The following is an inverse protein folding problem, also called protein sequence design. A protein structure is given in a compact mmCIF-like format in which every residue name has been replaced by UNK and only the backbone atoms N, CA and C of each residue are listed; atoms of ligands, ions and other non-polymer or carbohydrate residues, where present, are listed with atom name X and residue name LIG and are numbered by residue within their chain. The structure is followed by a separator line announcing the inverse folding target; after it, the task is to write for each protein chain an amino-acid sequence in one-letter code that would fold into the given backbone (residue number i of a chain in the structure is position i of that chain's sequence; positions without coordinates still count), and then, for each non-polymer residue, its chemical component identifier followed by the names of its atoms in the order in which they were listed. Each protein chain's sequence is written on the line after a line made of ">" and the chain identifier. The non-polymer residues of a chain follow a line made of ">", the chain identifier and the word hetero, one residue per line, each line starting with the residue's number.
data_IF_017368890363
#
_entry.id   IF_017368890363
#
_cell.length_a   1.000
_cell.length_b   1.000
_cell.length_c   1.000
_cell.angle_alpha   90.00
_cell.angle_beta   90.00
_cell.angle_gamma   90.00
#
_symmetry.space_group_name_H-M   'P 1'
#
loop_
_entity.id
_entity.type
_entity.pdbx_description
1 polymer ?
#
# COMPACT_ATOMS: atom_id res chain seq x y z
N UNK A 1 17.09 56.82 12.78
CA UNK A 1 17.12 56.32 11.76
C UNK A 1 17.36 54.92 12.26
N UNK A 2 18.34 54.45 12.64
CA UNK A 2 18.78 52.93 13.17
C UNK A 2 17.79 51.88 13.64
N UNK A 3 17.16 52.54 14.61
CA UNK A 3 16.22 51.95 15.76
C UNK A 3 15.16 51.29 14.89
N UNK A 4 14.22 52.31 13.86
CA UNK A 4 13.13 52.24 13.15
C UNK A 4 13.61 50.60 12.02
N UNK A 5 14.68 50.80 11.45
CA UNK A 5 15.51 50.05 10.28
C UNK A 5 15.91 49.03 11.03
N UNK A 6 15.89 48.80 12.74
CA UNK A 6 16.36 46.90 13.24
C UNK A 6 14.67 46.50 13.61
N UNK A 7 13.66 47.57 13.88
CA UNK A 7 12.35 46.83 14.21
C UNK A 7 11.94 46.25 13.15
N UNK A 8 12.17 46.88 11.74
CA UNK A 8 11.40 46.53 10.96
C UNK A 8 11.99 45.56 10.01
N UNK A 9 13.08 45.32 10.31
CA UNK A 9 13.78 44.09 10.13
C UNK A 9 13.63 42.74 10.75
N UNK A 10 13.81 42.93 12.06
CA UNK A 10 13.35 42.30 13.29
C UNK A 10 11.79 41.77 12.65
N UNK A 11 10.71 42.52 12.86
CA UNK A 11 9.64 42.03 12.29
C UNK A 11 9.27 41.11 10.86
N UNK A 12 10.25 41.72 9.61
CA UNK A 12 10.11 40.53 8.66
C UNK A 12 10.75 39.66 9.28
N UNK A 13 11.80 39.25 9.53
CA UNK A 13 12.36 38.18 10.02
C UNK A 13 11.64 37.37 10.46
N UNK A 14 10.95 37.42 11.75
CA UNK A 14 10.00 36.97 12.51
C UNK A 14 8.55 36.59 11.86
N UNK A 15 8.27 37.62 11.02
CA UNK A 15 6.59 37.83 10.14
C UNK A 15 6.79 36.64 9.24
N UNK A 16 8.07 36.52 8.52
CA UNK A 16 8.42 35.94 7.17
C UNK A 16 7.91 34.55 7.30
N UNK A 17 8.30 33.42 7.95
CA UNK A 17 8.11 32.18 7.66
C UNK A 17 6.30 32.09 7.56
N UNK A 18 5.70 32.56 8.27
CA UNK A 18 4.03 31.83 8.15
C UNK A 18 3.81 32.65 6.75
N UNK A 19 3.71 34.01 6.07
CA UNK A 19 3.39 33.88 4.67
C UNK A 19 4.36 33.36 3.37
N UNK A 20 5.06 32.87 3.66
CA UNK A 20 6.27 31.67 2.79
C UNK A 20 5.53 30.23 2.71
N UNK A 21 5.20 30.05 4.78
CA UNK A 21 4.60 28.51 4.08
C UNK A 21 3.32 28.50 3.89
N UNK A 22 2.35 29.43 3.91
CA UNK A 22 1.29 29.49 3.21
C UNK A 22 1.16 29.82 1.62
N UNK A 23 2.33 30.45 1.15
CA UNK A 23 2.66 30.55 -0.40
C UNK A 23 3.10 29.16 -0.89
N UNK A 24 4.09 28.60 -0.24
CA UNK A 24 4.66 27.45 -0.28
C UNK A 24 3.07 26.39 -0.60
N UNK A 25 2.49 25.77 0.50
CA UNK A 25 1.60 25.06 0.59
C UNK A 25 0.14 26.02 -0.68
N UNK A 26 0.02 26.79 -0.92
CA UNK A 26 -1.15 27.37 -1.88
C UNK A 26 -0.49 26.79 -3.36
N UNK A 27 0.97 27.02 -3.64
CA UNK A 27 1.63 27.16 -4.78
C UNK A 27 2.19 25.43 -5.22
N UNK A 28 2.15 24.76 -3.90
CA UNK A 28 2.96 23.42 -3.82
C UNK A 28 4.02 23.52 -4.53
N UNK A 29 5.21 24.57 -4.26
CA UNK A 29 6.08 24.77 -4.42
C UNK A 29 7.19 24.66 -3.65
N UNK A 30 8.00 23.57 -3.33
CA UNK A 30 9.07 23.19 -2.38
C UNK A 30 8.13 22.07 -1.65
N UNK A 31 7.21 21.66 -1.56
CA UNK A 31 6.80 20.03 -0.99
C UNK A 31 6.75 18.85 -1.42
N UNK A 32 7.99 18.36 -0.92
CA UNK A 32 8.24 17.05 -1.61
C UNK A 32 7.16 16.32 -2.15
N UNK A 33 6.62 15.94 -3.16
CA UNK A 33 5.67 15.57 -3.41
C UNK A 33 6.23 13.53 -3.61
N UNK A 34 7.12 13.37 -3.03
CA UNK A 34 7.68 12.16 -2.93
C UNK A 34 6.76 11.35 -1.87
N UNK A 35 5.34 10.58 -2.91
CA UNK A 35 5.18 9.52 -2.08
C UNK A 35 5.76 8.61 -1.17
N UNK A 36 5.70 8.98 0.21
CA UNK A 36 6.57 7.62 1.02
C UNK A 36 5.82 6.48 0.48
N UNK A 37 5.06 6.14 0.15
CA UNK A 37 4.64 4.51 -0.30
C UNK A 37 5.76 4.64 -1.67
N UNK A 38 5.91 3.46 -2.15
CA UNK A 38 7.32 2.86 -3.41
C UNK A 38 5.81 2.40 -3.91
N UNK A 39 4.51 2.01 -4.04
CA UNK A 39 3.65 1.52 -4.48
C UNK A 39 2.77 2.49 -4.67
N UNK A 40 1.87 2.87 -5.74
CA UNK A 40 0.72 3.58 -6.14
C UNK A 40 -0.20 3.41 -4.89
N UNK A 41 -0.93 5.38 -4.49
CA UNK A 41 -1.97 5.01 -3.30
C UNK A 41 -3.11 5.23 -4.19
N UNK A 42 -3.97 4.20 -3.99
CA UNK A 42 -5.18 4.10 -5.00
C UNK A 42 -6.12 3.90 -4.00
N UNK A 43 -6.69 5.57 -4.15
CA UNK A 43 -7.75 5.30 -3.22
C UNK A 43 -9.39 5.39 -4.53
N UNK A 44 -9.08 4.86 -5.72
CA UNK A 44 -10.28 5.17 -6.55
C UNK A 44 -10.94 3.27 -6.60
N UNK A 45 -10.13 2.69 -6.04
CA UNK A 45 -10.57 1.23 -6.36
C UNK A 45 -11.50 0.91 -5.10
N UNK A 46 -12.36 -0.02 -5.61
CA UNK A 46 -13.60 0.42 -4.89
C UNK A 46 -12.77 -0.85 -3.71
N UNK A 47 -12.92 -0.96 -2.41
CA UNK A 47 -12.91 -2.17 -1.09
C UNK A 47 -12.90 -3.09 -1.57
N UNK A 48 -12.14 -4.37 -0.85
CA UNK A 48 -11.99 -5.79 -1.70
C UNK A 48 -13.36 -6.34 -1.24
N UNK A 49 -14.29 -6.06 -0.37
CA UNK A 49 -15.47 -6.42 -0.01
C UNK A 49 -16.42 -6.31 -1.33
N UNK A 50 -16.38 -5.61 -2.32
CA UNK A 50 -17.57 -4.97 -3.32
C UNK A 50 -16.31 -5.79 -4.66
N UNK A 51 -15.26 -6.63 -4.62
CA UNK A 51 -14.64 -7.30 -5.57
C UNK A 51 -15.70 -8.85 -5.88
N UNK A 52 -15.44 -9.02 -7.15
CA UNK A 52 -16.73 -10.26 -7.17
C UNK A 52 -15.95 -11.56 -6.57
N UNK A 53 -15.63 -11.58 -5.09
CA UNK A 53 -14.56 -12.91 -4.69
C UNK A 53 -16.12 -13.33 -3.23
N UNK A 54 -15.51 -14.25 -2.64
CA UNK A 54 -15.93 -14.62 -1.65
C UNK A 54 -14.89 -13.89 -0.58
N UNK A 55 -15.16 -12.83 0.32
CA UNK A 55 -14.17 -12.93 0.99
C UNK A 55 -15.08 -11.51 1.96
N UNK A 56 -14.76 -11.47 3.33
CA UNK A 56 -15.06 -10.58 4.73
C UNK A 56 -13.84 -10.12 5.53
N UNK A 57 -13.74 -9.02 5.29
CA UNK A 57 -12.84 -8.12 6.51
C UNK A 57 -12.65 -8.90 7.27
N UNK A 58 -11.74 -8.84 7.75
CA UNK A 58 -11.29 -9.83 9.12
C UNK A 58 -11.14 -8.89 10.37
N UNK A 59 -11.41 -7.19 9.95
CA UNK A 59 -11.32 -6.31 10.87
C UNK A 59 -9.75 -5.85 11.74
N UNK A 60 -9.16 -7.11 11.65
CA UNK A 60 -7.85 -7.06 12.61
C UNK A 60 -6.53 -7.14 11.69
N UNK A 61 -6.80 -8.05 10.44
CA UNK A 61 -5.61 -7.64 9.81
C UNK A 61 -5.12 -6.91 8.12
N UNK A 62 -4.36 -7.04 8.34
CA UNK A 62 -4.23 -6.54 6.94
C UNK A 62 -3.95 -7.84 5.90
N UNK A 63 -4.03 -7.20 4.52
CA UNK A 63 -4.19 -8.35 3.75
C UNK A 63 -3.02 -8.06 2.47
N UNK A 64 -2.17 -8.44 2.58
CA UNK A 64 -1.60 -8.77 1.25
C UNK A 64 -2.37 -9.82 -0.13
N UNK A 65 -2.29 -9.24 -0.85
CA UNK A 65 -3.40 -9.97 -1.81
C UNK A 65 -2.60 -9.55 -3.35
N UNK A 66 -3.08 -10.39 -3.99
CA UNK A 66 -1.98 -10.74 -5.19
C UNK A 66 -2.69 -11.21 -5.93
N UNK A 67 -2.72 -11.37 -7.52
CA UNK A 67 -3.36 -11.84 -8.49
C UNK A 67 -2.57 -12.65 -9.24
N UNK A 68 -2.58 -13.95 -9.21
CA UNK A 68 -2.63 -15.03 -9.99
C UNK A 68 -2.92 -15.54 -11.44
N UNK A 69 -1.86 -15.98 -12.23
CA UNK A 69 -2.11 -16.14 -13.74
C UNK A 69 -3.14 -17.38 -13.72
N UNK A 70 -4.13 -17.31 -14.74
CA UNK A 70 -5.13 -18.58 -14.57
C UNK A 70 -4.34 -20.31 -14.56
N UNK A 71 -3.03 -19.85 -15.42
CA UNK A 71 -2.45 -21.38 -15.30
C UNK A 71 -0.96 -20.86 -14.00
N UNK A 72 -1.06 -21.56 -13.01
CA UNK A 72 0.00 -21.40 -12.35
C UNK A 72 0.84 -21.95 -12.42
N UNK A 73 2.08 -21.86 -13.67
CA UNK A 73 3.19 -22.32 -13.76
C UNK A 73 4.39 -22.15 -12.50
N UNK A 74 5.59 -22.60 -13.30
CA UNK A 74 6.92 -22.01 -12.15
C UNK A 74 6.78 -20.79 -11.56
N UNK A 75 6.98 -19.63 -12.56
CA UNK A 75 6.78 -18.38 -12.09
C UNK A 75 5.81 -18.12 -11.07
N UNK A 76 4.85 -18.44 -11.47
CA UNK A 76 3.06 -18.34 -10.25
C UNK A 76 3.91 -19.21 -8.59
N UNK A 77 4.44 -20.20 -9.06
CA UNK A 77 4.88 -20.95 -7.81
C UNK A 77 6.18 -20.23 -7.13
N UNK A 78 6.96 -19.62 -7.89
CA UNK A 78 8.37 -18.62 -7.45
C UNK A 78 7.76 -17.24 -6.77
N UNK A 79 6.92 -16.71 -7.32
CA UNK A 79 6.29 -15.83 -7.05
C UNK A 79 5.34 -16.03 -5.28
N UNK A 80 4.18 -17.12 -5.10
CA UNK A 80 3.90 -17.62 -3.85
C UNK A 80 5.10 -17.82 -3.15
N UNK A 81 6.08 -18.18 -3.07
CA UNK A 81 7.18 -18.35 -2.24
C UNK A 81 7.97 -17.33 -1.57
N UNK A 82 7.89 -16.07 -2.68
CA UNK A 82 8.63 -14.81 -2.25
C UNK A 82 7.92 -14.36 -1.58
N UNK A 83 6.71 -14.59 -1.40
CA UNK A 83 5.42 -13.75 -0.50
C UNK A 83 5.64 -14.23 1.45
N UNK A 84 5.50 -15.46 0.43
CA UNK A 84 5.69 -16.61 2.04
C UNK A 84 7.04 -16.09 2.64
N UNK A 85 7.98 -15.98 2.13
CA UNK A 85 9.24 -15.36 2.67
C UNK A 85 9.04 -14.07 2.96
N UNK A 86 8.48 -13.23 2.51
CA UNK A 86 8.57 -12.18 2.96
C UNK A 86 7.87 -11.64 4.20
N UNK A 87 6.76 -12.65 3.77
CA UNK A 87 5.62 -12.48 4.70
C UNK A 87 6.24 -12.86 6.30
N UNK A 88 7.19 -14.03 6.40
CA UNK A 88 8.12 -14.31 7.44
C UNK A 88 8.83 -13.70 8.24
N UNK A 89 9.24 -12.61 7.39
CA UNK A 89 10.72 -11.62 7.55
C UNK A 89 9.61 -10.57 8.06
N UNK A 90 8.21 -10.78 8.20
CA UNK A 90 7.68 -9.14 9.29
C UNK A 90 7.51 -9.85 10.34
N UNK A 91 8.33 -10.83 11.02
CA UNK A 91 8.52 -11.53 12.25
C UNK A 91 7.62 -11.40 13.09
N UNK A 92 7.40 -10.75 14.25
CA UNK A 92 6.00 -11.13 15.07
C UNK A 92 4.60 -10.14 14.36
N UNK A 93 4.85 -9.26 13.88
CA UNK A 93 4.15 -8.55 13.35
C UNK A 93 3.74 -9.37 11.64
N UNK A 94 4.28 -10.54 11.51
CA UNK A 94 3.43 -11.27 10.04
C UNK A 94 1.56 -12.15 10.67
N UNK A 95 1.50 -12.32 12.26
CA UNK A 95 0.34 -12.56 12.60
C UNK A 95 -0.66 -11.29 12.40
N UNK A 96 -0.33 -10.28 12.02
CA UNK A 96 -1.10 -9.32 11.37
C UNK A 96 -1.66 -9.15 10.35
N UNK A 97 -1.24 -9.86 9.25
CA UNK A 97 -0.75 -9.82 8.01
C UNK A 97 -1.27 -11.42 7.67
N UNK A 98 -2.63 -11.28 6.53
CA UNK A 98 -3.18 -12.32 5.80
C UNK A 98 -2.58 -12.25 4.88
N UNK A 99 -2.28 -13.25 3.89
CA UNK A 99 -1.74 -13.21 2.61
C UNK A 99 -3.10 -13.81 1.22
N UNK A 100 -3.65 -13.58 0.60
CA UNK A 100 -4.49 -13.84 -0.23
C UNK A 100 -4.43 -14.12 -1.95
N UNK A 101 -4.31 -15.11 -2.63
CA UNK A 101 -4.08 -15.55 -3.66
C UNK A 101 -5.62 -15.02 -4.50
N UNK A 102 -5.47 -14.13 -5.35
CA UNK A 102 -6.64 -14.23 -6.23
C UNK A 102 -6.54 -15.18 -7.88
N UNK A 103 -7.50 -16.14 -8.21
CA UNK A 103 -7.43 -17.03 -9.49
C UNK A 103 -8.65 -17.02 -9.62
N UNK A 104 -8.53 -17.33 -11.40
CA UNK A 104 -9.69 -18.20 -11.50
C UNK A 104 -10.37 -19.70 -11.47
N UNK A 105 -8.83 -20.27 -10.62
CA UNK A 105 -9.13 -21.85 -10.20
C UNK A 105 -8.39 -21.70 -9.07
N UNK A 106 -8.54 -22.92 -8.38
CA UNK A 106 -8.07 -23.34 -7.23
C UNK A 106 -7.04 -23.50 -7.30
N UNK A 107 -5.67 -23.55 -6.74
CA UNK A 107 -4.69 -23.74 -6.66
C UNK A 107 -4.21 -24.25 -5.45
N UNK A 108 -2.71 -24.92 -5.28
CA UNK A 108 -2.20 -25.38 -4.33
C UNK A 108 -1.37 -24.30 -3.65
N UNK A 109 -2.28 -23.66 -2.43
CA UNK A 109 -1.18 -22.71 -1.58
C UNK A 109 -0.47 -22.85 -0.61
N UNK A 110 0.41 -22.08 -0.15
CA UNK A 110 1.43 -22.50 0.75
C UNK A 110 0.86 -22.20 2.43
N UNK A 111 1.30 -21.98 3.04
CA UNK A 111 1.05 -22.34 4.70
C UNK A 111 0.40 -21.20 4.97
N UNK A 112 -0.32 -20.62 5.38
CA UNK A 112 -0.87 -19.15 5.92
C UNK A 112 -1.27 -18.29 4.55
N UNK A 113 -1.45 -18.63 3.35
CA UNK A 113 -2.16 -18.56 2.07
C UNK A 113 -3.49 -18.53 2.18
N UNK A 114 -4.62 -17.85 1.65
CA UNK A 114 -6.15 -18.32 1.21
C UNK A 114 -5.87 -18.29 -0.36
N UNK A 115 -6.57 -18.91 -0.84
CA UNK A 115 -6.97 -19.17 -2.45
C UNK A 115 -8.59 -18.55 -2.58
N UNK A 116 -8.38 -17.31 -2.77
CA UNK A 116 -10.14 -16.69 -3.43
C UNK A 116 -10.62 -16.70 -5.28
N UNK A 117 -11.22 -17.24 -5.44
CA UNK A 117 -11.25 -17.48 -6.66
C UNK A 117 -12.81 -16.21 -6.95
N UNK A 118 -12.23 -16.01 -8.09
CA UNK A 118 -12.98 -14.62 -9.12
C UNK A 118 -14.66 -15.35 -9.24
N UNK A 119 -15.71 -15.07 -8.65
CA UNK A 119 -17.17 -15.27 -9.45
C UNK A 119 -17.16 -14.72 -10.34
N UNK A 120 -16.71 -15.52 -11.48
CA UNK A 120 -16.78 -15.12 -12.89
C UNK A 120 -15.29 -14.64 -13.41
N UNK A 121 -15.15 -13.45 -14.27
CA UNK A 121 -14.30 -12.64 -14.80
C UNK A 121 -13.62 -12.15 -13.97
N UNK A 122 -12.11 -11.85 -14.00
CA UNK A 122 -11.73 -10.83 -13.18
C UNK A 122 -12.01 -9.78 -13.76
N UNK A 123 -12.31 -8.39 -12.91
CA UNK A 123 -11.80 -6.67 -13.59
C UNK A 123 -10.97 -6.76 -14.83
N UNK A 124 -11.35 -5.79 -15.40
CA UNK A 124 -10.13 -5.67 -16.51
C UNK A 124 -9.50 -4.80 -16.08
N UNK A 125 -9.48 -4.11 -14.68
CA UNK A 125 -7.73 -3.03 -14.33
C UNK A 125 -7.13 -4.53 -13.10
N UNK A 126 -7.26 -5.57 -13.36
CA UNK A 126 -6.50 -6.37 -12.56
C UNK A 126 -5.93 -7.20 -13.86
N UNK A 127 -4.30 -7.19 -13.42
CA UNK A 127 -3.46 -7.95 -14.27
C UNK A 127 -2.89 -8.90 -13.33
N UNK A 128 -1.78 -9.90 -14.22
CA UNK A 128 -1.58 -11.19 -13.76
C UNK A 128 -0.26 -10.12 -12.76
N UNK A 129 0.37 -11.29 -10.99
CA UNK A 129 0.85 -10.59 -10.62
C UNK A 129 0.66 -8.89 -10.36
N UNK A 130 -0.26 -8.95 -10.10
CA UNK A 130 -1.01 -7.38 -9.48
C UNK A 130 -0.33 -7.65 -7.90
N UNK A 131 -0.15 -6.78 -7.34
CA UNK A 131 -0.69 -6.83 -5.95
C UNK A 131 -0.95 -5.36 -4.93
N UNK A 132 -1.63 -5.78 -4.37
CA UNK A 132 -2.45 -4.73 -3.43
C UNK A 132 -2.28 -4.79 -1.47
N UNK A 133 -2.09 -3.74 -0.88
CA UNK A 133 -1.99 -3.48 0.29
C UNK A 133 -3.55 -3.39 0.73
N UNK A 134 -4.16 -3.84 1.72
CA UNK A 134 -5.40 -3.63 1.84
C UNK A 134 -5.50 -3.51 3.35
N UNK A 135 -6.01 -2.93 3.86
CA UNK A 135 -6.60 -2.27 5.12
C UNK A 135 -7.41 -3.65 5.87
N UNK A 136 -7.24 -3.61 7.49
CA UNK A 136 -8.55 -4.48 7.86
C UNK A 136 -9.99 -4.11 7.26
N UNK A 137 -10.26 -3.16 7.29
CA UNK A 137 -11.66 -2.77 6.81
C UNK A 137 -11.76 -2.81 5.24
N UNK A 138 -11.14 -3.72 4.38
CA UNK A 138 -10.92 -3.95 3.37
C UNK A 138 -10.68 -2.72 2.15
N UNK A 139 -10.14 -1.70 2.77
CA UNK A 139 -10.08 -0.57 1.91
C UNK A 139 -8.25 -0.71 0.83
N UNK A 140 -8.54 -0.92 -0.22
CA UNK A 140 -7.21 -0.53 -0.72
C UNK A 140 -6.43 0.26 -0.80
N UNK A 141 -5.28 0.14 0.33
CA UNK A 141 -4.45 1.41 0.20
C UNK A 141 -3.09 1.58 -0.79
N UNK A 142 -2.43 0.64 -0.78
CA UNK A 142 -1.31 0.47 -2.25
C UNK A 142 -1.17 -0.32 -3.14
N UNK A 143 -1.33 0.33 -4.69
CA UNK A 143 -1.62 -0.90 -5.45
C UNK A 143 0.15 -0.93 -6.06
N UNK A 144 0.55 -2.00 -6.65
CA UNK A 144 1.77 -2.53 -7.34
C UNK A 144 1.39 -2.71 -8.54
N UNK A 145 1.88 -2.31 -9.57
CA UNK A 145 2.05 -3.37 -10.72
C UNK A 145 2.36 -4.30 -10.63
N UNK A 146 2.29 -5.44 -11.60
CA UNK A 146 2.84 -6.84 -12.13
C UNK A 146 4.34 -6.90 -11.72
N UNK A 147 4.77 -7.76 -10.92
CA UNK A 147 5.85 -8.22 -10.29
C UNK A 147 6.31 -7.17 -9.69
N UNK A 148 5.94 -6.49 -8.62
CA UNK A 148 6.92 -5.46 -7.91
C UNK A 148 7.96 -6.08 -7.22
N UNK A 149 9.06 -5.13 -6.96
CA UNK A 149 10.09 -5.41 -5.63
C UNK A 149 9.63 -5.57 -4.52
N UNK A 150 9.91 -7.09 -4.20
CA UNK A 150 9.67 -7.40 -3.02
C UNK A 150 9.75 -6.68 -1.73
N UNK A 151 11.44 -5.87 -1.83
CA UNK A 151 11.61 -5.41 -0.67
C UNK A 151 10.80 -4.00 -0.35
N UNK A 152 10.29 -3.18 -1.57
CA UNK A 152 9.44 -2.42 -1.96
C UNK A 152 7.96 -2.19 -0.76
N UNK A 153 7.42 -3.60 -1.27
CA UNK A 153 5.95 -4.39 -0.60
C UNK A 153 6.51 -4.33 1.04
N UNK A 154 7.56 -4.83 0.96
CA UNK A 154 7.90 -5.49 2.48
C UNK A 154 8.21 -4.13 3.22
N UNK A 155 8.70 -3.26 2.48
CA UNK A 155 8.83 -1.68 3.38
C UNK A 155 8.19 -0.97 4.20
N UNK A 156 6.76 -0.89 2.88
CA UNK A 156 5.79 -0.57 3.31
C UNK A 156 4.39 -0.81 3.25
N UNK A 157 4.72 -2.24 3.72
CA UNK A 157 3.76 -3.08 4.94
C UNK A 157 4.13 -2.73 6.08
N UNK A 158 5.84 -2.84 6.51
CA UNK A 158 6.30 -2.64 7.71
C UNK A 158 6.06 -1.26 8.20
N UNK A 159 6.13 -0.38 7.44
CA UNK A 159 5.49 1.43 7.57
C UNK A 159 4.25 1.08 8.06
N UNK A 160 3.08 0.53 7.37
CA UNK A 160 2.15 0.87 7.18
C UNK A 160 1.34 0.00 8.98
N UNK A 161 2.20 -0.66 9.35
CA UNK A 161 1.87 -1.93 10.55
C UNK A 161 2.79 -1.29 11.72
N UNK A 162 3.94 -0.49 11.60
CA UNK A 162 4.05 0.64 12.36
C UNK A 162 3.35 1.94 12.89
N UNK A 163 2.77 2.45 11.80
CA UNK A 163 1.72 3.61 12.06
C UNK A 163 0.33 3.33 12.52
N UNK A 164 0.06 1.99 12.32
CA UNK A 164 -1.19 1.38 13.18
C UNK A 164 -1.31 0.06 13.82
N UNK A 165 -0.64 0.88 14.98
CA UNK A 165 -0.82 -0.02 15.96
C UNK A 165 -2.14 -0.70 16.21
N UNK A 166 -1.76 -2.10 17.44
CA UNK A 166 -3.01 -2.29 17.67
C UNK A 166 -3.44 -1.41 19.09
#
# INVERSE_FOLDING_TARGET
>A
MKAKLQLIVLIVVLGAPVPVAWAMLHWQVGIPQSDVARGELDHQLPPLNQWPLEWQASNERWSLVWSAPKTCANDCQAQADQWWRMHRALGRKAVRVERLRLSEQQHRVLPGEANLQWQGSPPPWVEDFQVWLVDPRGIVVTRYAALPDIEDVHKDLARLLKRNPE
#
